data_IF_468967041065
#
_entry.id   IF_468967041065
#
_cell.length_a   1.000
_cell.length_b   1.000
_cell.length_c   1.000
_cell.angle_alpha   90.00
_cell.angle_beta   90.00
_cell.angle_gamma   90.00
#
_symmetry.space_group_name_H-M   'P 1'
#
loop_
_entity.id
_entity.type
_entity.pdbx_description
1 polymer ?
#
# COMPACT_ATOMS: atom_id res chain seq x y z
N UNK A 1 -3.77 -8.81 4.71
CA UNK A 1 -3.22 -8.20 3.63
C UNK A 1 -4.85 -6.75 4.07
N UNK A 2 -4.32 -5.53 4.48
CA UNK A 2 -5.74 -4.79 4.48
C UNK A 2 -5.01 -3.68 4.10
N UNK A 3 -6.40 -2.71 3.69
CA UNK A 3 -6.01 -1.56 2.92
C UNK A 3 -7.10 -0.39 4.57
N UNK A 4 -5.76 0.20 4.74
CA UNK A 4 -7.03 1.26 6.29
C UNK A 4 -6.20 2.46 6.10
N UNK A 5 -7.20 3.54 6.25
CA UNK A 5 -7.83 5.09 6.14
C UNK A 5 -6.62 5.51 7.71
N UNK A 6 -5.64 6.15 7.35
CA UNK A 6 -4.80 6.50 8.43
C UNK A 6 -4.62 7.80 8.59
N UNK A 7 -4.45 8.73 9.72
CA UNK A 7 -4.13 9.99 9.76
C UNK A 7 -3.79 11.17 8.92
N UNK A 8 -2.76 10.40 7.42
CA UNK A 8 -1.76 10.47 6.45
C UNK A 8 -2.24 10.33 5.64
N UNK A 9 -3.48 9.92 5.13
CA UNK A 9 -4.00 8.92 4.30
C UNK A 9 -4.03 7.62 4.07
N UNK A 10 -4.46 6.90 3.22
CA UNK A 10 -4.71 5.44 3.25
C UNK A 10 -3.10 4.45 2.87
N UNK A 11 -3.35 3.41 3.27
CA UNK A 11 -1.96 2.75 3.69
C UNK A 11 -2.51 1.10 3.88
N UNK A 12 -1.82 0.13 3.30
CA UNK A 12 -1.63 -1.43 3.39
C UNK A 12 -0.87 -1.78 4.00
N UNK A 13 -1.49 -2.35 5.01
CA UNK A 13 -0.72 -3.32 6.24
C UNK A 13 -0.75 -4.32 5.28
N UNK A 14 0.79 -4.76 5.04
CA UNK A 14 0.64 -6.28 4.88
C UNK A 14 2.15 -6.72 5.81
N UNK A 15 1.88 -8.19 6.31
CA UNK A 15 3.24 -8.75 6.62
C UNK A 15 3.62 -8.09 7.54
N UNK A 16 3.55 -7.14 8.66
CA UNK A 16 3.91 -6.01 9.61
C UNK A 16 4.49 -5.10 9.36
N UNK A 17 4.47 -4.61 8.29
CA UNK A 17 5.02 -3.40 6.95
C UNK A 17 3.98 -2.81 6.44
N UNK A 18 3.79 -1.36 6.78
CA UNK A 18 3.12 -0.59 5.94
C UNK A 18 3.41 0.14 4.58
N UNK A 19 2.87 0.10 3.95
CA UNK A 19 2.93 0.41 2.75
C UNK A 19 1.72 1.68 2.19
N UNK A 20 2.15 3.30 1.57
CA UNK A 20 1.76 4.41 1.41
C UNK A 20 1.18 3.85 -0.13
N UNK A 21 -0.29 4.44 0.27
CA UNK A 21 -1.16 4.41 -0.93
C UNK A 21 -1.17 5.92 -1.49
N UNK A 22 -0.80 6.21 -2.71
CA UNK A 22 -0.68 8.03 -3.51
C UNK A 22 -2.16 8.19 -3.27
N UNK A 23 -2.31 9.55 -2.59
CA UNK A 23 -3.62 10.15 -2.63
C UNK A 23 -4.45 10.27 -4.06
N UNK A 24 -3.76 10.20 -4.99
CA UNK A 24 -4.11 10.20 -6.44
C UNK A 24 -5.09 8.56 -6.93
N UNK A 25 -4.81 7.61 -6.08
CA UNK A 25 -5.87 6.45 -6.08
C UNK A 25 -6.55 6.09 -5.27
N UNK A 26 -7.56 5.96 -5.28
CA UNK A 26 -9.17 5.21 -4.46
C UNK A 26 -7.81 4.14 -3.93
N UNK A 27 -8.59 3.98 -2.68
CA UNK A 27 -8.05 2.57 -1.71
C UNK A 27 -9.29 1.77 -1.92
N UNK A 28 -10.34 2.09 -1.91
CA UNK A 28 -11.37 0.90 -2.42
C UNK A 28 -11.40 0.75 -3.44
N UNK A 29 -10.93 1.28 -4.54
CA UNK A 29 -11.05 1.26 -6.21
C UNK A 29 -9.86 0.00 -6.44
N UNK A 30 -9.10 0.07 -5.45
CA UNK A 30 -7.90 -0.71 -5.57
C UNK A 30 -7.79 -2.27 -5.47
N UNK A 31 -7.75 -3.08 -6.56
CA UNK A 31 -7.66 -4.67 -6.81
C UNK A 31 -6.92 -5.14 -5.50
N UNK A 32 -7.07 -6.25 -5.20
CA UNK A 32 -5.85 -7.36 -4.79
C UNK A 32 -4.51 -7.26 -5.90
N UNK A 33 -4.70 -6.95 -6.78
CA UNK A 33 -3.37 -7.21 -7.71
C UNK A 33 -2.72 -6.19 -7.59
N UNK A 34 -3.65 -4.68 -7.70
CA UNK A 34 -2.84 -3.01 -7.44
C UNK A 34 -2.27 -3.24 -5.88
N UNK A 35 -2.67 -3.67 -4.79
CA UNK A 35 -2.66 -4.18 -3.74
C UNK A 35 -1.01 -4.76 -3.66
N UNK A 36 -0.87 -5.87 -4.24
CA UNK A 36 0.06 -6.67 -4.41
C UNK A 36 1.51 -5.85 -5.24
N UNK A 37 0.83 -5.22 -6.49
CA UNK A 37 1.82 -4.15 -7.34
C UNK A 37 2.97 -3.02 -6.03
N UNK A 38 1.82 -2.22 -5.35
CA UNK A 38 2.31 -1.43 -4.36
C UNK A 38 3.00 -2.26 -3.00
N UNK A 39 3.04 -3.17 -2.28
CA UNK A 39 3.62 -3.98 -2.07
C UNK A 39 5.22 -3.98 -2.48
N UNK A 40 4.41 -4.92 -3.83
CA UNK A 40 6.32 -5.35 -3.89
C UNK A 40 7.52 -3.82 -4.68
N UNK A 41 6.75 -3.10 -4.73
CA UNK A 41 7.28 -1.42 -5.33
C UNK A 41 7.80 -1.16 -4.07
N UNK A 42 7.51 -1.04 -2.93
CA UNK A 42 7.92 -0.75 -1.71
C UNK A 42 8.37 -1.39 -1.08
N UNK A 43 8.39 -2.89 -1.22
CA UNK A 43 9.03 -3.57 -0.93
C UNK A 43 11.03 -3.56 -1.55
N UNK A 44 11.08 -2.78 -2.84
CA UNK A 44 12.02 -2.93 -3.63
C UNK A 44 12.94 -1.80 -3.16
N UNK A 45 12.28 -0.86 -3.02
CA UNK A 45 13.09 0.84 -2.34
C UNK A 45 13.87 0.29 -0.83
N UNK A 46 14.40 -0.96 -0.44
CA UNK A 46 15.07 -1.10 0.53
C UNK A 46 16.12 -2.13 0.23
N UNK A 47 16.21 -2.40 -1.63
CA UNK A 47 17.90 -3.01 -1.99
C UNK A 47 18.66 -1.40 -2.66
N UNK A 48 18.82 -0.48 -1.01
CA UNK A 48 20.92 0.21 -1.46
C UNK A 48 21.07 0.36 0.21
#
# INVERSE_FOLDING_TARGET
>A
LKVLNGRFGPYISYKKKNYKISKKQDPTALTLEDCLKIIEEGNHSKKK
#
